data_IF_584528713340
#
_entry.id   IF_584528713340
#
_cell.length_a   1.000
_cell.length_b   1.000
_cell.length_c   1.000
_cell.angle_alpha   90.00
_cell.angle_beta   90.00
_cell.angle_gamma   90.00
#
_symmetry.space_group_name_H-M   'P 1'
#
loop_
_entity.id
_entity.type
_entity.pdbx_description
1 polymer ?
#
# COMPACT_ATOMS: atom_id res chain seq x y z
N UNK A 1 46.38 14.58 2.72
CA UNK A 1 46.75 13.70 1.54
C UNK A 1 45.22 12.59 1.44
N UNK A 2 44.65 12.15 2.12
CA UNK A 2 43.00 11.47 2.09
C UNK A 2 42.26 11.83 1.33
N UNK A 3 42.27 13.43 1.07
CA UNK A 3 41.44 13.94 -0.25
C UNK A 3 42.14 13.62 -1.64
N UNK A 4 43.03 13.74 -1.61
CA UNK A 4 43.75 13.78 -2.91
C UNK A 4 44.24 12.15 -3.40
N UNK A 5 44.29 11.26 -2.52
CA UNK A 5 44.22 9.58 -2.97
C UNK A 5 42.68 9.34 -3.31
N UNK A 6 41.70 9.96 -2.37
CA UNK A 6 39.93 9.47 -3.24
C UNK A 6 40.00 10.06 -4.42
N UNK A 7 40.34 11.14 -4.83
CA UNK A 7 40.08 11.58 -6.26
C UNK A 7 41.18 10.89 -7.30
N UNK A 8 42.51 10.71 -6.64
CA UNK A 8 42.99 9.65 -7.87
C UNK A 8 42.58 8.29 -7.87
N UNK A 9 41.98 7.82 -6.94
CA UNK A 9 41.53 6.46 -6.90
C UNK A 9 39.82 6.73 -7.66
N UNK A 10 39.45 7.70 -7.91
CA UNK A 10 38.00 8.14 -8.36
C UNK A 10 38.56 8.30 -9.85
N UNK A 11 39.38 8.92 -10.55
CA UNK A 11 40.12 9.00 -11.79
C UNK A 11 40.34 7.71 -12.21
N UNK A 12 40.57 6.51 -11.55
CA UNK A 12 41.25 5.03 -12.53
C UNK A 12 40.13 4.24 -12.65
N UNK A 13 38.54 4.39 -12.08
CA UNK A 13 37.24 4.38 -12.46
C UNK A 13 36.80 4.79 -13.71
N UNK A 14 36.09 3.37 -14.25
CA UNK A 14 35.28 4.49 -15.16
C UNK A 14 33.97 5.08 -15.01
N UNK A 15 33.51 5.50 -15.59
CA UNK A 15 32.24 6.62 -15.48
C UNK A 15 31.41 5.93 -14.84
N UNK A 16 30.61 4.66 -14.84
CA UNK A 16 29.60 4.15 -14.24
C UNK A 16 29.88 3.50 -12.64
N UNK A 17 31.23 3.23 -13.02
CA UNK A 17 31.69 2.74 -11.69
C UNK A 17 32.06 4.33 -10.22
N UNK A 18 32.50 5.43 -11.18
CA UNK A 18 32.59 6.50 -10.81
C UNK A 18 31.06 7.03 -9.98
N UNK A 19 30.20 7.10 -10.46
CA UNK A 19 28.81 7.21 -10.48
C UNK A 19 28.29 6.49 -9.58
N UNK A 20 27.91 5.16 -9.53
CA UNK A 20 27.69 4.20 -8.60
C UNK A 20 28.42 4.32 -7.24
N UNK A 21 29.84 4.63 -6.92
CA UNK A 21 30.51 5.47 -6.00
C UNK A 21 30.17 6.65 -5.24
N UNK A 22 29.77 7.47 -6.30
CA UNK A 22 29.56 8.58 -5.88
C UNK A 22 27.79 8.26 -4.83
N UNK A 23 26.84 7.69 -6.25
CA UNK A 23 25.97 7.57 -5.63
C UNK A 23 25.54 7.07 -3.89
N UNK A 24 26.93 5.75 -3.56
CA UNK A 24 26.52 5.16 -2.47
C UNK A 24 27.14 5.81 -1.13
N UNK A 25 28.23 7.10 -1.71
CA UNK A 25 28.59 8.17 -0.55
C UNK A 25 27.15 8.97 -0.04
N UNK A 26 26.53 9.47 -1.37
CA UNK A 26 25.04 10.09 -1.32
C UNK A 26 24.34 9.89 -1.09
N UNK A 27 24.21 8.39 -0.81
CA UNK A 27 23.25 7.77 0.37
C UNK A 27 23.73 7.55 1.91
N UNK A 28 24.75 7.53 1.85
CA UNK A 28 25.37 7.49 3.40
C UNK A 28 25.71 8.56 3.58
N UNK A 29 25.34 9.73 3.16
CA UNK A 29 25.12 11.31 3.68
C UNK A 29 23.85 11.53 3.86
N UNK A 30 23.04 10.80 3.10
CA UNK A 30 21.59 10.65 3.68
C UNK A 30 20.62 10.08 5.08
N UNK A 31 21.72 8.82 4.61
CA UNK A 31 21.32 7.61 6.59
C UNK A 31 22.08 8.67 7.62
N UNK A 32 22.69 9.63 7.59
CA UNK A 32 22.95 10.42 8.65
C UNK A 32 22.49 12.18 8.69
N UNK A 33 21.23 12.23 9.18
CA UNK A 33 20.72 13.43 9.20
C UNK A 33 19.25 13.24 10.18
N UNK A 34 19.72 13.17 12.13
CA UNK A 34 18.34 13.39 12.54
C UNK A 34 17.32 13.97 12.22
N UNK A 35 16.17 13.41 12.59
CA UNK A 35 14.47 14.43 11.94
C UNK A 35 14.51 16.11 12.29
N UNK A 36 14.68 16.52 10.93
CA UNK A 36 14.46 17.34 11.06
C UNK A 36 12.96 17.32 11.15
N UNK A 37 12.67 18.82 11.76
CA UNK A 37 11.23 18.67 11.96
C UNK A 37 9.96 18.41 11.03
N UNK A 38 9.31 17.27 11.14
CA UNK A 38 8.81 16.93 10.47
C UNK A 38 7.21 17.69 10.07
N UNK A 39 7.08 18.23 9.33
CA UNK A 39 5.03 18.41 9.13
C UNK A 39 4.32 17.37 8.36
N UNK A 40 3.51 16.66 8.65
CA UNK A 40 2.54 16.44 7.67
C UNK A 40 1.32 16.14 8.20
N UNK A 41 0.37 16.81 6.93
CA UNK A 41 -0.88 17.51 7.30
C UNK A 41 -0.29 19.08 7.96
N UNK A 42 -1.06 18.86 9.45
CA UNK A 42 -1.09 19.48 9.91
C UNK A 42 -0.41 19.68 11.30
N UNK A 43 0.27 18.22 11.49
CA UNK A 43 1.24 18.05 12.87
C UNK A 43 2.31 18.75 12.95
N UNK A 44 3.04 19.49 13.48
CA UNK A 44 4.13 19.40 13.67
C UNK A 44 5.41 18.94 14.83
N UNK A 45 5.91 18.00 13.98
CA UNK A 45 6.80 17.00 14.78
C UNK A 45 7.74 17.59 15.66
N UNK A 46 8.13 17.78 16.56
CA UNK A 46 9.66 18.41 16.75
C UNK A 46 10.50 17.41 17.85
N UNK A 47 9.71 15.94 18.14
CA UNK A 47 10.28 15.14 19.36
C UNK A 47 9.71 14.12 18.96
N UNK A 48 10.25 13.24 19.67
CA UNK A 48 9.89 11.79 19.24
C UNK A 48 8.20 11.50 20.22
N UNK A 49 8.04 12.06 21.28
CA UNK A 49 6.65 12.38 22.23
C UNK A 49 5.40 12.95 21.03
N UNK A 50 6.09 13.95 20.92
CA UNK A 50 4.89 14.87 19.17
C UNK A 50 4.91 13.89 18.39
N UNK A 51 5.57 12.36 17.38
CA UNK A 51 5.78 11.79 16.92
C UNK A 51 4.83 10.77 17.53
N UNK A 52 4.79 9.87 18.87
CA UNK A 52 3.84 9.33 19.19
C UNK A 52 2.54 9.52 19.13
N UNK A 53 2.13 10.79 19.79
CA UNK A 53 1.02 11.79 19.94
C UNK A 53 0.09 12.13 18.30
N UNK A 54 0.87 12.53 17.16
CA UNK A 54 1.14 12.42 15.94
C UNK A 54 0.28 11.21 14.92
N UNK A 55 1.13 10.17 15.67
CA UNK A 55 0.76 8.55 15.27
C UNK A 55 -0.48 8.37 16.25
N UNK A 56 -1.22 8.56 17.39
CA UNK A 56 -2.48 8.08 17.71
C UNK A 56 -3.42 8.86 16.85
N UNK A 57 -3.19 10.37 17.32
CA UNK A 57 -4.22 11.07 16.13
C UNK A 57 -4.58 10.62 14.52
N UNK A 58 -3.43 10.25 14.04
CA UNK A 58 -3.84 9.74 12.63
C UNK A 58 -4.08 8.60 12.44
N UNK A 59 -3.69 7.62 13.64
CA UNK A 59 -4.83 6.42 13.30
C UNK A 59 -6.33 6.69 14.44
N UNK A 60 -6.58 7.65 14.81
CA UNK A 60 -8.05 7.70 15.31
C UNK A 60 -9.13 8.03 14.28
N UNK A 61 -8.03 9.40 13.75
CA UNK A 61 -9.00 9.93 12.46
C UNK A 61 -9.20 8.71 11.83
N UNK A 62 -7.81 7.56 10.91
CA UNK A 62 -8.29 6.63 10.16
C UNK A 62 -9.66 5.19 10.47
N UNK A 63 -9.65 5.20 11.99
CA UNK A 63 -10.66 4.50 12.47
C UNK A 63 -11.91 5.41 11.93
N UNK A 64 -12.05 6.45 12.32
CA UNK A 64 -13.33 7.37 12.46
C UNK A 64 -13.42 7.66 10.46
N UNK A 65 -12.76 7.51 9.58
CA UNK A 65 -12.84 7.39 8.26
C UNK A 65 -13.49 5.77 7.90
N UNK A 66 -12.90 4.92 8.04
CA UNK A 66 -13.24 3.46 8.11
C UNK A 66 -14.46 3.14 8.43
N UNK A 67 -15.05 3.98 9.73
CA UNK A 67 -16.29 3.81 10.50
C UNK A 67 -17.28 3.82 9.01
N UNK A 68 -17.06 5.51 9.08
CA UNK A 68 -17.66 5.84 7.57
C UNK A 68 -17.94 5.41 6.16
N UNK A 69 -16.94 4.12 5.94
CA UNK A 69 -16.74 3.54 5.19
C UNK A 69 -16.01 4.08 4.24
N UNK A 70 -15.40 5.26 4.55
CA UNK A 70 -14.53 5.89 3.50
C UNK A 70 -13.11 5.49 3.77
N UNK A 71 -12.46 3.93 3.07
CA UNK A 71 -11.37 3.27 2.96
C UNK A 71 -10.29 4.14 2.26
N UNK A 72 -10.51 4.86 1.29
CA UNK A 72 -9.32 5.83 1.12
C UNK A 72 -9.08 6.54 1.56
N UNK A 73 -10.07 7.64 2.75
CA UNK A 73 -9.17 8.56 3.45
C UNK A 73 -8.85 7.62 4.75
N UNK A 74 -9.62 6.39 5.31
CA UNK A 74 -8.56 5.91 6.15
C UNK A 74 -7.14 5.54 6.29
N UNK A 75 -7.38 4.53 4.85
CA UNK A 75 -5.57 4.27 4.06
C UNK A 75 -4.89 5.28 3.91
N UNK A 76 -5.38 6.88 3.70
CA UNK A 76 -4.08 7.61 3.89
C UNK A 76 -4.02 8.29 5.16
N UNK A 77 -4.85 7.92 5.65
CA UNK A 77 -4.35 8.99 7.64
C UNK A 77 -3.71 7.95 7.86
N UNK A 78 -3.87 6.38 7.92
CA UNK A 78 -2.59 5.30 8.38
C UNK A 78 -1.14 5.51 7.55
N UNK A 79 -0.94 5.82 6.43
CA UNK A 79 -0.25 6.23 5.54
C UNK A 79 0.65 7.37 6.09
N UNK A 80 0.15 7.79 5.96
CA UNK A 80 0.62 9.19 6.90
C UNK A 80 1.25 9.04 7.87
N UNK A 81 0.53 8.40 8.75
CA UNK A 81 0.76 7.97 10.24
C UNK A 81 2.10 6.95 10.52
N UNK A 82 2.22 6.08 9.12
CA UNK A 82 3.32 5.39 8.63
C UNK A 82 4.57 6.24 8.37
N UNK A 83 4.41 6.65 7.43
CA UNK A 83 5.43 7.75 7.25
C UNK A 83 6.30 8.47 8.83
N UNK A 84 5.50 8.99 9.95
CA UNK A 84 5.93 9.38 11.08
C UNK A 84 6.58 8.69 11.67
N UNK A 85 6.06 7.30 11.59
CA UNK A 85 6.99 6.22 12.72
C UNK A 85 7.94 5.67 11.81
N UNK A 86 8.02 5.81 10.75
CA UNK A 86 9.06 5.49 9.65
C UNK A 86 10.30 6.82 10.34
N UNK A 87 9.98 7.98 10.30
CA UNK A 87 10.80 9.58 10.05
C UNK A 87 11.46 9.83 11.42
N UNK A 88 10.87 8.65 12.62
CA UNK A 88 10.97 8.91 13.72
C UNK A 88 11.64 7.49 14.51
N UNK A 89 12.12 6.59 13.35
CA UNK A 89 12.67 4.97 13.68
C UNK A 89 11.70 4.15 14.86
N UNK A 90 10.12 4.48 15.30
CA UNK A 90 9.51 3.71 15.35
C UNK A 90 8.83 2.23 14.66
N UNK A 91 9.82 1.30 14.69
CA UNK A 91 9.70 0.20 14.09
C UNK A 91 8.70 -0.40 14.28
N UNK A 92 8.58 -1.02 15.71
CA UNK A 92 7.05 -1.35 15.61
C UNK A 92 5.98 -1.12 15.83
N UNK A 93 6.22 0.32 15.87
CA UNK A 93 4.42 0.99 14.90
C UNK A 93 4.46 1.10 13.68
N UNK A 94 5.92 1.38 13.00
CA UNK A 94 5.47 1.15 11.45
C UNK A 94 4.77 -0.60 11.07
N UNK A 95 5.64 -0.98 11.80
CA UNK A 95 5.06 -2.66 11.31
C UNK A 95 3.52 -2.76 11.92
N UNK A 96 3.01 -2.28 13.03
CA UNK A 96 1.76 -2.22 13.19
C UNK A 96 0.81 -1.54 11.92
N UNK A 97 1.14 -0.44 12.12
CA UNK A 97 0.37 0.45 11.19
C UNK A 97 0.25 0.04 9.86
N UNK A 98 1.46 -0.76 8.78
CA UNK A 98 1.42 -1.11 7.72
C UNK A 98 0.53 -2.43 7.65
N UNK A 99 0.60 -3.38 8.74
CA UNK A 99 -0.79 -4.27 8.76
C UNK A 99 -1.85 -4.03 9.00
N UNK A 100 -2.63 -2.63 9.90
CA UNK A 100 -3.21 -2.02 9.85
C UNK A 100 -3.86 -1.93 8.22
N UNK A 101 -3.22 -0.73 7.55
CA UNK A 101 -3.34 -0.54 6.42
C UNK A 101 -3.62 -1.67 5.00
N UNK A 102 -2.83 -2.73 5.44
CA UNK A 102 -3.17 -3.52 4.55
C UNK A 102 -4.66 -4.73 4.75
N UNK A 103 -4.75 -4.34 5.98
CA UNK A 103 -6.09 -4.98 6.71
C UNK A 103 -7.38 -4.19 6.22
N UNK A 104 -7.01 -2.77 6.05
CA UNK A 104 -8.36 -1.83 5.27
C UNK A 104 -8.17 -2.47 3.85
N UNK A 105 -6.94 -1.99 3.28
CA UNK A 105 -7.32 -2.74 1.68
C UNK A 105 -7.98 -3.74 1.72
N UNK A 106 -7.73 -4.80 2.29
CA UNK A 106 -8.52 -6.13 1.95
C UNK A 106 -9.93 -5.45 1.90
N UNK A 107 -10.38 -5.07 3.43
CA UNK A 107 -12.04 -4.70 3.95
C UNK A 107 -12.19 -4.38 2.52
N UNK A 108 -11.91 -3.04 2.01
CA UNK A 108 -12.64 -2.17 0.67
C UNK A 108 -12.73 -3.11 -0.28
N UNK A 109 -11.66 -4.07 -0.60
CA UNK A 109 -11.74 -5.10 -1.72
C UNK A 109 -13.19 -5.79 -1.91
N UNK A 110 -12.54 -6.95 -0.38
CA UNK A 110 -13.51 -7.93 -0.49
C UNK A 110 -15.61 -6.93 -0.20
N UNK A 111 -15.85 -5.40 0.00
CA UNK A 111 -16.92 -5.20 -0.50
C UNK A 111 -17.17 -5.30 -1.66
N UNK A 112 -16.51 -4.06 -2.56
CA UNK A 112 -15.91 -4.29 -3.74
C UNK A 112 -16.39 -5.32 -4.70
N UNK A 113 -16.00 -6.49 -4.74
CA UNK A 113 -15.82 -7.79 -5.03
C UNK A 113 -17.19 -8.33 -4.72
N UNK A 114 -17.73 -8.18 -3.28
CA UNK A 114 -19.35 -8.84 -3.05
C UNK A 114 -20.46 -7.91 -4.10
N UNK A 115 -19.97 -6.63 -4.18
CA UNK A 115 -20.35 -5.82 -4.79
C UNK A 115 -20.71 -6.07 -6.60
N UNK A 116 -19.99 -6.29 -6.98
CA UNK A 116 -19.52 -7.20 -8.43
C UNK A 116 -20.34 -8.39 -8.08
N UNK A 117 -20.33 -9.19 -7.59
CA UNK A 117 -20.96 -10.28 -7.06
C UNK A 117 -22.43 -10.54 -7.21
N UNK A 118 -22.73 -9.54 -6.71
CA UNK A 118 -24.38 -9.40 -6.33
C UNK A 118 -24.89 -8.90 -8.00
N UNK A 119 -24.05 -7.51 -8.51
CA UNK A 119 -24.33 -6.95 -9.53
C UNK A 119 -24.51 -8.21 -11.03
N UNK A 120 -23.62 -9.07 -11.15
CA UNK A 120 -23.13 -10.72 -11.64
C UNK A 120 -24.39 -11.27 -11.59
N UNK A 121 -25.20 -11.10 -10.54
CA UNK A 121 -26.08 -12.63 -10.25
C UNK A 121 -27.68 -11.94 -10.82
N UNK A 122 -27.59 -10.29 -10.50
CA UNK A 122 -28.86 -9.06 -11.42
C UNK A 122 -28.88 -9.23 -12.92
N UNK A 123 -27.80 -9.59 -13.46
CA UNK A 123 -27.44 -9.55 -14.95
C UNK A 123 -28.40 -10.85 -15.35
N UNK A 124 -27.61 -12.35 -14.24
CA UNK A 124 -27.82 -13.37 -14.59
C UNK A 124 -29.58 -13.54 -14.59
N UNK A 125 -29.94 -12.66 -14.07
CA UNK A 125 -31.72 -12.77 -13.51
C UNK A 125 -32.60 -12.37 -14.96
N UNK A 126 -31.63 -10.79 -15.33
CA UNK A 126 -31.75 -10.22 -16.30
C UNK A 126 -31.56 -10.93 -18.21
N UNK A 127 -30.92 -12.42 -17.84
CA UNK A 127 -30.36 -13.21 -18.65
C UNK A 127 -29.40 -12.08 -19.38
N UNK A 128 -28.52 -11.09 -19.16
CA UNK A 128 -27.59 -10.28 -19.75
C UNK A 128 -26.34 -11.19 -19.22
N UNK A 129 -26.07 -12.25 -20.15
CA UNK A 129 -24.84 -13.23 -19.74
C UNK A 129 -23.35 -12.56 -19.99
N UNK A 130 -23.76 -11.62 -20.94
CA UNK A 130 -22.31 -10.85 -21.02
C UNK A 130 -21.87 -9.91 -19.82
N UNK A 131 -22.57 -9.27 -19.41
CA UNK A 131 -22.90 -8.13 -18.64
C UNK A 131 -21.89 -9.04 -16.93
N UNK A 132 -23.25 -9.99 -17.03
CA UNK A 132 -22.65 -10.64 -15.65
C UNK A 132 -21.33 -11.63 -16.22
N UNK A 133 -21.06 -11.97 -17.13
CA UNK A 133 -19.76 -12.65 -17.04
C UNK A 133 -18.43 -11.70 -16.88
N UNK A 134 -18.13 -10.21 -17.30
CA UNK A 134 -17.75 -9.56 -17.15
C UNK A 134 -17.71 -9.12 -15.39
N UNK A 135 -18.64 -9.15 -15.00
CA UNK A 135 -18.48 -8.71 -13.23
C UNK A 135 -17.73 -9.74 -12.77
N UNK A 136 -18.28 -10.88 -13.14
CA UNK A 136 -17.36 -12.14 -12.54
C UNK A 136 -16.32 -12.14 -12.62
N UNK A 137 -15.88 -12.10 -13.88
CA UNK A 137 -14.08 -12.05 -14.15
C UNK A 137 -13.25 -10.37 -13.48
N UNK A 138 -14.24 -9.26 -13.11
CA UNK A 138 -13.95 -7.95 -12.34
C UNK A 138 -13.51 -9.04 -11.14
N UNK A 139 -14.60 -8.75 -10.78
CA UNK A 139 -14.53 -10.00 -9.21
C UNK A 139 -13.26 -10.85 -9.03
N UNK A 140 -13.53 -11.89 -10.24
CA UNK A 140 -12.17 -12.68 -9.59
C UNK A 140 -10.67 -11.91 -9.83
N UNK A 141 -10.56 -10.54 -10.63
CA UNK A 141 -9.29 -10.40 -10.20
C UNK A 141 -9.21 -9.17 -8.94
N UNK A 142 -10.48 -8.42 -8.60
CA UNK A 142 -10.25 -7.93 -7.54
C UNK A 142 -9.83 -9.77 -6.19
N UNK A 143 -10.21 -10.46 -6.06
CA UNK A 143 -10.30 -11.95 -5.26
C UNK A 143 -8.64 -12.10 -5.26
N UNK A 144 -7.92 -11.79 -6.67
CA UNK A 144 -6.07 -11.96 -6.97
C UNK A 144 -5.93 -10.54 -6.15
N UNK A 145 -6.10 -9.38 -6.25
CA UNK A 145 -5.22 -8.66 -5.36
C UNK A 145 -5.43 -8.92 -3.80
N UNK A 146 -6.82 -8.87 -3.45
CA UNK A 146 -6.96 -9.53 -1.99
C UNK A 146 -5.80 -10.41 -1.90
N UNK A 147 -5.73 -11.56 -2.15
CA UNK A 147 -4.65 -12.66 -2.21
C UNK A 147 -3.50 -12.27 -2.15
N UNK A 148 -3.08 -11.05 -2.97
CA UNK A 148 -1.54 -10.83 -3.04
C UNK A 148 -1.54 -10.43 -2.08
N UNK A 149 -2.88 -9.74 -1.20
CA UNK A 149 -2.28 -8.49 0.30
C UNK A 149 -2.00 -9.71 1.04
N UNK A 150 -2.03 -11.49 1.02
CA UNK A 150 -2.04 -12.21 1.88
C UNK A 150 -3.33 -12.74 2.36
N UNK A 151 -4.11 -12.48 2.11
CA UNK A 151 -5.41 -13.46 1.98
C UNK A 151 -5.69 -14.80 1.39
N UNK A 152 -5.04 -15.73 1.94
CA UNK A 152 -4.86 -17.01 1.22
C UNK A 152 -6.27 -17.70 0.89
N UNK A 153 -6.95 -17.51 1.45
CA UNK A 153 -8.68 -17.69 1.59
C UNK A 153 -9.33 -17.60 0.18
N UNK A 154 -8.68 -16.41 -0.79
CA UNK A 154 -9.01 -15.74 -1.92
C UNK A 154 -8.50 -16.88 -3.25
N UNK A 155 -7.81 -17.74 -2.81
CA UNK A 155 -7.73 -18.21 -3.96
C UNK A 155 -8.64 -19.60 -4.89
N UNK A 156 -9.06 -20.05 -3.84
CA UNK A 156 -10.75 -20.51 -4.35
C UNK A 156 -12.18 -19.48 -4.53
N UNK A 157 -11.92 -18.81 -4.07
CA UNK A 157 -12.73 -17.52 -4.78
C UNK A 157 -12.48 -17.36 -6.04
N UNK A 158 -10.74 -17.07 -6.50
CA UNK A 158 -10.02 -16.57 -7.57
C UNK A 158 -10.99 -17.65 -9.03
N UNK A 159 -10.92 -18.94 -8.58
CA UNK A 159 -10.79 -20.48 -9.40
C UNK A 159 -12.82 -20.06 -9.27
N UNK A 160 -13.33 -20.01 -8.57
CA UNK A 160 -14.72 -19.75 -8.24
C UNK A 160 -15.70 -19.06 -9.24
N UNK A 161 -14.86 -17.83 -9.28
CA UNK A 161 -15.27 -16.63 -10.23
C UNK A 161 -15.19 -16.30 -11.13
N UNK A 162 -13.77 -17.17 -11.78
CA UNK A 162 -13.51 -16.91 -12.97
C UNK A 162 -14.15 -18.52 -13.56
N UNK A 163 -14.56 -19.09 -13.08
CA UNK A 163 -15.70 -20.56 -13.77
C UNK A 163 -16.94 -20.35 -14.09
N UNK A 164 -17.46 -19.21 -13.35
CA UNK A 164 -18.53 -18.64 -13.20
C UNK A 164 -18.51 -17.48 -14.28
N UNK A 165 -17.44 -17.03 -14.71
CA UNK A 165 -17.30 -15.81 -15.87
C UNK A 165 -17.13 -16.63 -16.79
N UNK A 166 -16.81 -18.23 -17.08
CA UNK A 166 -16.45 -18.45 -18.33
C UNK A 166 -17.31 -19.77 -18.69
N UNK A 167 -18.35 -19.94 -17.69
CA UNK A 167 -19.95 -20.36 -17.82
C UNK A 167 -20.71 -19.88 -18.28
N UNK A 168 -21.18 -18.07 -18.19
CA UNK A 168 -22.06 -17.27 -18.39
C UNK A 168 -21.26 -16.64 -20.18
N UNK A 169 -19.82 -16.68 -20.21
CA UNK A 169 -19.55 -16.28 -21.54
C UNK A 169 -19.68 -17.57 -22.58
N UNK A 170 -20.20 -18.30 -22.06
CA UNK A 170 -20.26 -19.52 -22.96
C UNK A 170 -22.16 -19.98 -22.82
N UNK A 171 -22.91 -18.73 -22.90
CA UNK A 171 -24.37 -19.05 -22.57
C UNK A 171 -24.40 -17.25 -23.11
N UNK A 172 -23.68 -16.83 -24.07
CA UNK A 172 -23.57 -15.55 -25.07
C UNK A 172 -24.04 -16.16 -26.23
#
# INVERSE_FOLDING_TARGET
>A
EEKQKLVNDLAQLGPIEREAYLTSLTEQQQIVSAPIKTTIGDISVDNQKAAKNGIKEMLKRGKIAQSKKDFIKAVEMYQSAAILASNWELSASFTKIQETIRKTRIEDLKIKKTNLENDAKSAVKEKNYLEAAAKYKYASRIASEIFKLGATEMTKEVKRLTNKATEYEKMK
#
